data_IF_355120748417
#
_entry.id   IF_355120748417
#
_cell.length_a   1.000
_cell.length_b   1.000
_cell.length_c   1.000
_cell.angle_alpha   90.00
_cell.angle_beta   90.00
_cell.angle_gamma   90.00
#
_symmetry.space_group_name_H-M   'P 1'
#
loop_
_entity.id
_entity.type
_entity.pdbx_description
1 polymer ?
#
# COMPACT_ATOMS: atom_id res chain seq x y z
N UNK A 1 16.08 -17.56 -18.95
CA UNK A 1 17.04 -17.20 -18.12
C UNK A 1 16.48 -15.68 -17.93
N UNK A 2 15.15 -14.74 -17.73
CA UNK A 2 15.19 -13.79 -17.44
C UNK A 2 15.44 -12.98 -16.32
N UNK A 3 16.00 -13.28 -16.00
CA UNK A 3 16.68 -12.34 -14.51
C UNK A 3 16.83 -11.13 -14.93
N UNK A 4 16.71 -10.18 -13.68
CA UNK A 4 17.19 -8.86 -13.14
C UNK A 4 16.82 -7.66 -13.96
N UNK A 5 15.84 -7.77 -14.96
CA UNK A 5 15.67 -6.44 -15.41
C UNK A 5 14.32 -5.72 -14.38
N UNK A 6 13.95 -6.37 -13.33
CA UNK A 6 12.94 -5.62 -12.49
C UNK A 6 13.64 -4.36 -11.41
N UNK A 7 14.38 -5.39 -10.51
CA UNK A 7 15.83 -4.79 -9.56
C UNK A 7 15.86 -3.61 -9.91
N UNK A 8 16.53 -3.83 -11.08
CA UNK A 8 17.15 -2.47 -11.66
C UNK A 8 16.60 -1.54 -11.96
N UNK A 9 14.95 -1.81 -12.44
CA UNK A 9 14.13 -0.34 -12.44
C UNK A 9 13.27 -0.05 -10.99
N UNK A 10 13.50 -0.60 -9.76
CA UNK A 10 13.27 -0.43 -8.32
C UNK A 10 14.24 0.49 -8.06
N UNK A 11 15.52 -0.23 -8.31
CA UNK A 11 16.66 0.35 -7.76
C UNK A 11 16.80 2.03 -8.10
N UNK A 12 16.59 2.04 -9.41
CA UNK A 12 16.53 3.57 -10.12
C UNK A 12 15.53 4.68 -9.82
N UNK A 13 14.12 4.30 -9.59
CA UNK A 13 13.07 4.64 -8.90
C UNK A 13 12.94 5.10 -7.86
N UNK A 14 13.65 4.36 -6.31
CA UNK A 14 14.15 4.65 -5.19
C UNK A 14 14.88 5.67 -4.87
N UNK A 15 16.10 5.62 -5.53
CA UNK A 15 16.94 6.74 -5.50
C UNK A 15 16.57 8.50 -6.38
N UNK A 16 15.41 7.88 -7.33
CA UNK A 16 14.51 9.05 -7.72
C UNK A 16 13.30 9.77 -6.76
N UNK A 17 12.85 8.83 -5.81
CA UNK A 17 11.62 8.74 -4.53
C UNK A 17 12.40 9.11 -3.41
N UNK A 18 13.86 9.09 -3.28
CA UNK A 18 14.33 9.80 -2.32
C UNK A 18 14.56 11.56 -2.71
N UNK A 19 14.91 12.05 -3.72
CA UNK A 19 15.29 13.19 -4.23
C UNK A 19 13.49 14.15 -3.91
N UNK A 20 12.11 13.27 -4.24
CA UNK A 20 11.20 13.91 -4.34
C UNK A 20 10.35 13.76 -2.58
N UNK A 21 10.81 13.05 -2.12
CA UNK A 21 10.45 12.88 -0.07
C UNK A 21 10.84 14.43 0.49
N UNK A 22 11.80 14.73 0.01
CA UNK A 22 12.29 16.54 0.38
C UNK A 22 11.53 17.54 -0.04
N UNK A 23 10.50 17.06 -1.06
CA UNK A 23 9.51 18.38 -1.31
C UNK A 23 8.21 18.26 -0.58
N UNK A 24 8.09 19.08 0.20
CA UNK A 24 6.91 19.65 1.66
C UNK A 24 6.31 20.72 0.43
N UNK A 25 5.54 19.85 0.22
CA UNK A 25 4.05 20.25 -0.68
C UNK A 25 3.32 21.47 0.41
N UNK A 26 3.92 23.12 0.09
CA UNK A 26 3.01 23.83 0.88
C UNK A 26 1.83 24.42 0.49
N UNK A 27 0.71 23.63 0.98
CA UNK A 27 -0.56 24.57 0.80
C UNK A 27 -0.31 25.95 0.80
N UNK A 28 -0.43 27.02 -0.26
CA UNK A 28 -1.21 27.93 -0.02
C UNK A 28 -2.37 28.43 0.37
N UNK A 29 -2.86 28.54 1.87
CA UNK A 29 -3.89 28.43 2.08
C UNK A 29 -4.58 30.00 1.81
N UNK A 30 -5.09 30.29 0.79
CA UNK A 30 -5.34 31.61 0.33
C UNK A 30 -6.96 32.47 1.39
N UNK A 31 -6.58 33.20 2.68
CA UNK A 31 -7.56 33.40 3.70
C UNK A 31 -8.93 34.29 3.14
N UNK A 32 -9.65 34.22 3.27
CA UNK A 32 -10.19 35.93 3.01
C UNK A 32 -10.73 36.30 4.11
N UNK A 33 -10.18 37.58 4.61
CA UNK A 33 -10.80 38.31 5.76
C UNK A 33 -12.14 39.08 5.42
N UNK A 34 -12.47 39.10 6.48
CA UNK A 34 -13.64 40.02 7.47
C UNK A 34 -14.66 39.73 8.39
N UNK A 35 -14.72 39.39 9.74
CA UNK A 35 -15.20 40.01 10.24
C UNK A 35 -14.84 39.87 11.62
N UNK A 36 -14.65 40.46 12.75
CA UNK A 36 -13.89 39.98 14.18
C UNK A 36 -15.00 39.55 14.59
N UNK A 37 -14.93 38.54 15.75
CA UNK A 37 -15.28 38.86 17.29
C UNK A 37 -14.49 37.42 17.72
N UNK A 38 -13.68 37.84 18.79
CA UNK A 38 -13.04 37.13 19.75
C UNK A 38 -13.81 36.19 20.71
N UNK A 39 -13.76 34.88 20.44
CA UNK A 39 -14.27 33.92 21.17
C UNK A 39 -12.76 32.62 21.51
N UNK A 40 -12.30 32.51 22.93
CA UNK A 40 -11.21 32.01 23.29
C UNK A 40 -12.09 30.94 23.47
N UNK A 41 -11.81 29.65 23.01
CA UNK A 41 -12.34 28.33 23.22
C UNK A 41 -10.69 27.88 22.68
N UNK A 42 -10.40 26.73 23.59
CA UNK A 42 -9.20 25.76 23.79
C UNK A 42 -8.82 24.87 22.66
N UNK A 43 -8.74 25.20 21.18
CA UNK A 43 -8.24 25.00 20.30
C UNK A 43 -7.17 23.97 19.96
N UNK A 44 -6.76 23.41 20.61
CA UNK A 44 -5.21 23.25 20.58
C UNK A 44 -4.66 21.92 20.29
N UNK A 45 -5.55 20.60 20.28
CA UNK A 45 -5.73 19.64 20.60
C UNK A 45 -6.41 18.78 19.27
N UNK A 46 -7.50 19.28 18.63
CA UNK A 46 -7.92 18.61 17.47
C UNK A 46 -7.51 19.14 16.13
N UNK A 47 -6.82 20.26 16.25
CA UNK A 47 -6.02 20.76 14.58
C UNK A 47 -5.04 19.91 14.33
N UNK A 48 -4.11 19.56 15.30
CA UNK A 48 -2.70 18.73 15.25
C UNK A 48 -3.46 17.29 14.65
N UNK A 49 -4.37 16.51 15.20
CA UNK A 49 -4.58 15.45 14.73
C UNK A 49 -4.74 15.71 13.12
N UNK A 50 -5.81 16.61 13.17
CA UNK A 50 -6.34 16.75 11.18
C UNK A 50 -4.92 17.39 10.48
N UNK A 51 -3.94 18.49 10.75
CA UNK A 51 -3.24 18.53 9.98
C UNK A 51 -2.70 16.97 9.60
N UNK A 52 -1.79 16.33 11.18
CA UNK A 52 -0.95 15.19 10.76
C UNK A 52 -1.50 14.41 9.85
N UNK A 53 -3.01 13.45 10.02
CA UNK A 53 -4.02 12.81 9.11
C UNK A 53 -3.68 13.47 7.46
N UNK A 54 -3.68 14.69 7.37
CA UNK A 54 -3.93 15.33 5.85
C UNK A 54 -1.98 15.14 5.81
N UNK A 55 -1.23 15.23 6.24
CA UNK A 55 0.11 14.71 6.08
C UNK A 55 0.68 13.53 5.33
N UNK A 56 -0.16 12.16 6.90
CA UNK A 56 -0.38 11.02 6.34
C UNK A 56 -1.05 10.81 4.51
N UNK A 57 -2.08 11.63 4.54
CA UNK A 57 -3.07 11.56 3.52
C UNK A 57 -2.15 11.42 2.14
N UNK A 58 -1.50 12.65 1.89
CA UNK A 58 -0.78 13.14 1.38
C UNK A 58 0.45 12.98 0.82
N UNK A 59 1.46 12.04 1.81
CA UNK A 59 2.28 11.22 1.41
C UNK A 59 2.28 9.81 1.19
N UNK A 60 1.07 9.57 1.69
CA UNK A 60 0.40 7.80 0.91
C UNK A 60 -0.03 8.48 -0.76
N UNK A 61 -0.41 9.15 -0.40
CA UNK A 61 -0.51 9.77 -2.42
C UNK A 61 0.40 10.26 -3.23
N UNK A 62 1.31 10.75 -2.51
CA UNK A 62 2.89 11.12 -3.15
C UNK A 62 3.61 9.72 -3.35
N UNK A 63 3.55 8.71 -2.32
CA UNK A 63 3.86 7.51 -2.51
C UNK A 63 2.88 6.31 -3.49
N UNK A 64 2.10 6.44 -3.33
CA UNK A 64 1.31 5.71 -5.19
C UNK A 64 1.40 6.20 -5.78
N UNK A 65 1.56 8.02 -6.52
CA UNK A 65 2.29 8.15 -7.81
C UNK A 65 3.06 7.68 -8.40
N UNK A 66 4.97 8.12 -7.33
CA UNK A 66 5.41 8.10 -7.72
C UNK A 66 6.27 6.24 -7.72
N UNK A 67 5.50 5.00 -6.89
CA UNK A 67 5.92 3.46 -7.13
C UNK A 67 4.92 2.87 -8.15
N UNK A 68 5.78 2.69 -8.81
CA UNK A 68 5.70 1.59 -10.04
C UNK A 68 5.87 0.33 -9.50
N UNK A 69 6.05 -0.08 -9.32
CA UNK A 69 6.88 -1.53 -8.69
C UNK A 69 6.88 -1.61 -7.12
N UNK A 70 6.61 -3.24 -6.90
CA UNK A 70 6.60 -3.33 -5.39
C UNK A 70 8.23 -3.48 -4.65
N UNK A 71 7.98 -2.91 -3.64
CA UNK A 71 9.32 -2.89 -2.94
C UNK A 71 9.90 -4.04 -2.22
N UNK A 72 11.67 -4.52 -2.14
CA UNK A 72 12.07 -5.75 -2.03
C UNK A 72 11.44 -5.79 -0.55
N UNK A 73 11.70 -7.24 -0.09
CA UNK A 73 11.24 -7.15 1.21
C UNK A 73 12.02 -8.23 2.00
N UNK A 74 13.03 -8.17 2.41
CA UNK A 74 13.58 -9.66 3.03
C UNK A 74 12.91 -10.59 4.12
N UNK A 75 12.06 -9.36 5.20
CA UNK A 75 11.57 -10.32 6.10
C UNK A 75 10.40 -10.84 5.47
N UNK A 76 10.03 -12.03 6.89
CA UNK A 76 9.10 -12.73 6.78
C UNK A 76 7.29 -12.14 7.41
N UNK A 77 6.24 -12.51 6.22
CA UNK A 77 4.96 -11.93 6.88
C UNK A 77 4.78 -12.91 8.02
N UNK A 78 4.25 -12.43 9.44
CA UNK A 78 3.71 -13.15 10.27
C UNK A 78 2.18 -13.14 9.75
N UNK A 79 1.92 -13.87 10.55
CA UNK A 79 0.34 -14.47 10.20
C UNK A 79 -0.48 -15.12 11.21
N UNK A 80 -1.05 -13.76 12.26
CA UNK A 80 -1.71 -14.11 13.75
C UNK A 80 -3.03 -14.51 13.01
N UNK A 81 -3.56 -16.20 13.61
CA UNK A 81 -4.48 -17.31 13.20
C UNK A 81 -5.51 -16.59 14.05
N UNK A 82 -7.01 -17.15 13.20
CA UNK A 82 -8.36 -16.71 14.53
C UNK A 82 -8.43 -18.54 15.55
N UNK A 83 -8.18 -19.21 13.84
CA UNK A 83 -7.61 -20.70 14.90
C UNK A 83 -6.44 -21.34 14.61
N UNK A 84 -5.63 -21.76 15.55
CA UNK A 84 -4.45 -22.30 15.53
C UNK A 84 -4.10 -23.67 15.02
N UNK A 85 -5.37 -24.34 14.75
CA UNK A 85 -5.68 -25.29 14.31
C UNK A 85 -5.34 -25.67 12.84
N UNK A 86 -5.89 -24.75 12.18
CA UNK A 86 -6.52 -24.21 10.83
C UNK A 86 -4.85 -24.23 9.88
N UNK A 87 -4.44 -24.84 8.77
CA UNK A 87 -3.38 -24.78 8.23
C UNK A 87 -2.85 -23.46 7.60
N UNK A 88 -1.94 -23.06 7.50
CA UNK A 88 -0.87 -21.97 7.01
C UNK A 88 -1.28 -22.22 5.37
N UNK A 89 -1.62 -21.71 4.67
CA UNK A 89 -1.44 -21.83 3.20
C UNK A 89 -0.84 -20.50 2.89
N UNK A 90 0.29 -21.13 1.95
CA UNK A 90 1.02 -19.63 1.08
C UNK A 90 0.85 -20.46 -0.15
N UNK A 91 0.82 -19.39 -0.84
CA UNK A 91 0.73 -20.10 -2.70
C UNK A 91 1.78 -19.48 -3.52
N UNK A 92 2.72 -20.01 -4.06
CA UNK A 92 3.80 -19.26 -5.12
C UNK A 92 3.13 -18.48 -6.64
N UNK A 93 2.38 -19.39 -6.99
CA UNK A 93 1.82 -18.84 -7.90
C UNK A 93 0.06 -18.29 -8.07
N UNK A 94 -0.49 -17.73 -8.91
CA UNK A 94 -1.42 -17.51 -9.15
C UNK A 94 -2.71 -18.30 -9.73
N UNK A 95 -1.84 -19.31 -10.56
CA UNK A 95 -2.50 -20.91 -11.16
C UNK A 95 -3.16 -21.35 -9.21
N UNK A 96 -2.27 -21.35 -8.70
CA UNK A 96 -3.10 -22.05 -7.09
C UNK A 96 -3.91 -21.60 -6.81
N UNK A 97 -4.35 -20.39 -6.95
CA UNK A 97 -5.61 -20.13 -6.42
C UNK A 97 -6.89 -20.31 -7.17
N UNK A 98 -6.89 -20.86 -8.10
CA UNK A 98 -7.76 -21.64 -8.79
C UNK A 98 -8.84 -20.30 -10.03
N UNK A 99 -8.23 -18.91 -9.81
CA UNK A 99 -8.93 -17.91 -10.16
C UNK A 99 -9.78 -18.45 -11.49
N UNK A 100 -10.64 -17.51 -11.44
CA UNK A 100 -12.29 -17.44 -12.94
C UNK A 100 -10.46 -17.24 -13.95
N UNK A 101 -10.49 -17.99 -15.34
CA UNK A 101 -9.86 -17.70 -16.40
C UNK A 101 -9.65 -15.68 -16.43
N UNK A 102 -10.46 -15.35 -16.79
CA UNK A 102 -10.31 -13.73 -16.97
C UNK A 102 -9.82 -13.56 -15.83
N UNK A 103 -10.03 -13.53 -15.00
CA UNK A 103 -9.28 -12.62 -14.26
C UNK A 103 -7.92 -12.79 -13.85
N UNK A 104 -7.37 -14.34 -13.99
CA UNK A 104 -5.92 -14.80 -13.97
C UNK A 104 -5.41 -14.01 -15.46
N UNK A 105 -6.01 -13.87 -16.47
CA UNK A 105 -5.34 -13.54 -17.63
C UNK A 105 -5.24 -11.65 -17.30
N UNK A 106 -6.53 -11.27 -16.74
CA UNK A 106 -6.09 -9.70 -16.18
C UNK A 106 -5.25 -9.52 -15.67
N UNK A 107 -4.63 -10.59 -14.24
CA UNK A 107 -3.30 -10.51 -13.33
C UNK A 107 -2.20 -10.31 -14.06
N UNK A 108 -2.11 -11.40 -15.36
CA UNK A 108 -0.99 -11.45 -16.36
C UNK A 108 -0.82 -10.00 -17.05
N UNK A 109 -2.01 -9.57 -17.60
CA UNK A 109 -2.37 -8.57 -18.70
C UNK A 109 -1.53 -7.11 -17.89
N UNK A 110 -1.88 -6.98 -16.71
CA UNK A 110 -1.12 -6.28 -15.69
C UNK A 110 0.57 -6.36 -15.15
N UNK A 111 0.98 -7.42 -15.89
CA UNK A 111 2.50 -7.34 -15.88
C UNK A 111 2.95 -8.35 -14.68
N UNK A 112 1.99 -9.28 -13.98
CA UNK A 112 1.80 -9.60 -12.78
C UNK A 112 1.90 -10.88 -13.00
N UNK A 113 3.57 -11.47 -12.78
CA UNK A 113 3.83 -12.56 -12.75
C UNK A 113 4.04 -13.89 -11.81
N UNK A 114 4.01 -13.55 -10.88
CA UNK A 114 3.91 -14.21 -9.40
C UNK A 114 3.16 -12.96 -7.97
N UNK A 115 2.46 -13.70 -7.23
CA UNK A 115 2.29 -13.12 -5.89
C UNK A 115 3.51 -12.35 -4.98
N UNK A 116 2.94 -10.99 -4.46
CA UNK A 116 3.81 -10.81 -3.77
C UNK A 116 4.10 -11.84 -2.44
N UNK A 117 5.13 -11.12 -1.49
CA UNK A 117 5.38 -11.83 -0.18
C UNK A 117 3.82 -11.51 0.58
N UNK A 118 3.30 -10.62 0.65
CA UNK A 118 2.01 -10.07 1.44
C UNK A 118 1.08 -11.25 0.66
N UNK A 119 0.38 -11.29 -0.53
CA UNK A 119 -0.22 -12.30 -1.22
C UNK A 119 0.04 -13.46 -1.29
N UNK A 120 0.99 -13.81 -1.39
CA UNK A 120 1.51 -15.18 -0.56
C UNK A 120 0.60 -16.07 0.36
N UNK A 121 0.40 -15.24 1.45
CA UNK A 121 -0.43 -15.59 2.44
C UNK A 121 -1.43 -15.17 2.60
N UNK A 122 -1.60 -13.77 1.97
CA UNK A 122 -3.12 -12.92 2.11
C UNK A 122 -4.40 -13.56 1.19
N UNK A 123 -3.83 -14.12 -0.28
CA UNK A 123 -4.76 -14.37 -1.26
C UNK A 123 -5.46 -15.57 -1.12
N UNK A 124 -4.74 -16.79 -0.08
CA UNK A 124 -5.60 -17.77 0.09
C UNK A 124 -6.11 -17.79 1.28
N UNK A 125 -5.74 -16.96 1.99
CA UNK A 125 -7.19 -16.24 2.74
C UNK A 125 -8.16 -15.62 2.90
N UNK A 126 -8.28 -14.64 1.93
CA UNK A 126 -9.15 -14.39 1.44
C UNK A 126 -10.26 -14.54 0.49
N UNK A 127 -9.72 -15.95 -0.31
CA UNK A 127 -10.21 -16.77 -1.45
C UNK A 127 -10.88 -17.97 -0.36
N UNK A 128 -10.10 -18.14 0.30
CA UNK A 128 -10.88 -19.84 0.86
C UNK A 128 -12.52 -19.44 0.74
N UNK A 129 -12.84 -20.80 0.70
CA UNK A 129 -13.84 -21.10 1.14
C UNK A 129 -14.48 -21.41 2.35
N UNK A 130 -15.33 -20.29 2.69
CA UNK A 130 -15.82 -20.74 4.61
C UNK A 130 -15.71 -21.86 4.35
N UNK A 131 -15.13 -22.21 5.52
CA UNK A 131 -15.84 -23.83 6.54
C UNK A 131 -17.71 -23.76 6.83
N UNK A 132 -17.84 -24.15 5.79
CA UNK A 132 -19.77 -24.51 6.17
C UNK A 132 -19.44 -25.71 7.03
N UNK A 133 -19.69 -25.41 8.29
CA UNK A 133 -20.24 -26.78 9.40
C UNK A 133 -21.17 -27.10 9.40
#
# INVERSE_FOLDING_TARGET
MATDSWALAVDEQEAAAESLSNLHLKEEKIKPDANGAVVKTNANAEKADEEEKEDRAAQSLLNKLIRNNLVDNTNQVEVLQRDPNSPLYSVKSFEELRLKPQLLQGVYAMGFNRPSKIQENALPLMLAEPYVS
#
